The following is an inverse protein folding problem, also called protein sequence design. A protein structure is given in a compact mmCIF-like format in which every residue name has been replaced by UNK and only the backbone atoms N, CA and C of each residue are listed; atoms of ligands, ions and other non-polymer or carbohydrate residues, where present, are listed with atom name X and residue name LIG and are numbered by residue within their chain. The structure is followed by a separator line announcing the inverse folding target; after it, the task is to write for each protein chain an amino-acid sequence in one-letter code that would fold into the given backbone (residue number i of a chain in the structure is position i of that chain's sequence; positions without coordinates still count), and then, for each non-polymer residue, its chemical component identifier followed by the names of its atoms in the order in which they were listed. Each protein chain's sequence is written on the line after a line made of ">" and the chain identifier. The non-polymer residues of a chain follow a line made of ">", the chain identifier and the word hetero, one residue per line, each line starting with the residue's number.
data_IF_796513729835
#
_entry.id   IF_796513729835
#
_cell.length_a   1.000
_cell.length_b   1.000
_cell.length_c   1.000
_cell.angle_alpha   90.00
_cell.angle_beta   90.00
_cell.angle_gamma   90.00
#
_symmetry.space_group_name_H-M   'P 1'
#
loop_
_entity.id
_entity.type
_entity.pdbx_description
1 polymer ?
#
# COMPACT_ATOMS: atom_id res chain seq x y z
N UNK A 1 87.96 5.91 12.30
CA UNK A 1 87.30 4.96 13.21
C UNK A 1 85.82 5.37 13.52
N UNK A 2 84.79 4.39 12.95
CA UNK A 2 83.75 3.59 14.03
C UNK A 2 82.61 5.22 13.47
N UNK A 3 81.93 4.75 13.06
CA UNK A 3 80.40 4.12 12.79
C UNK A 3 79.25 4.58 13.74
N UNK A 4 78.34 4.63 13.48
CA UNK A 4 76.76 4.73 14.07
C UNK A 4 76.59 6.24 13.82
N UNK A 5 75.27 6.98 13.70
CA UNK A 5 74.31 5.70 12.88
C UNK A 5 73.30 6.56 11.77
N UNK A 6 73.86 5.72 11.17
CA UNK A 6 72.21 5.19 9.89
C UNK A 6 71.02 4.83 10.47
N UNK A 7 70.02 4.93 9.56
CA UNK A 7 68.10 4.56 9.73
C UNK A 7 67.76 5.44 11.00
N UNK A 8 67.25 6.67 11.44
CA UNK A 8 65.79 6.81 11.73
C UNK A 8 65.40 7.66 10.52
N UNK A 9 64.08 7.37 10.13
CA UNK A 9 62.88 8.60 9.57
C UNK A 9 63.06 8.46 7.53
N UNK A 10 62.51 8.03 7.08
CA UNK A 10 61.69 7.93 6.19
C UNK A 10 60.76 6.23 6.17
N UNK A 11 59.69 6.27 7.40
CA UNK A 11 58.78 5.40 6.74
C UNK A 11 57.62 5.52 7.38
N UNK A 12 56.81 6.69 7.18
CA UNK A 12 56.04 7.42 7.81
C UNK A 12 54.51 7.58 7.12
N UNK A 13 53.89 6.29 6.86
CA UNK A 13 52.68 5.94 6.56
C UNK A 13 51.74 7.04 5.59
N UNK A 14 52.02 6.17 4.58
CA UNK A 14 50.82 6.01 3.59
C UNK A 14 49.70 4.88 3.95
N UNK A 15 49.35 4.27 5.01
CA UNK A 15 48.23 3.46 4.75
C UNK A 15 47.05 4.56 4.34
N UNK A 16 46.46 4.65 3.62
CA UNK A 16 45.32 4.80 2.75
C UNK A 16 44.41 4.44 4.06
N UNK A 17 43.91 5.25 4.89
CA UNK A 17 42.53 5.22 5.62
C UNK A 17 41.69 4.83 4.81
N UNK A 18 41.34 3.77 4.25
CA UNK A 18 39.73 4.26 3.80
C UNK A 18 38.59 3.78 4.70
N UNK A 19 38.69 5.05 5.79
CA UNK A 19 37.95 4.98 6.20
C UNK A 19 36.53 4.93 5.36
N UNK A 20 35.74 3.79 4.87
CA UNK A 20 34.64 3.19 5.18
C UNK A 20 33.65 4.10 5.98
N UNK A 21 33.31 4.84 6.31
CA UNK A 21 32.20 5.64 6.96
C UNK A 21 31.24 4.75 6.84
N UNK A 22 31.18 3.61 7.23
CA UNK A 22 30.13 2.37 7.62
C UNK A 22 29.37 2.99 8.55
N UNK A 23 28.10 4.14 7.75
CA UNK A 23 27.11 4.58 8.06
C UNK A 23 25.87 3.95 8.38
N UNK A 24 26.10 3.35 9.48
CA UNK A 24 24.82 2.07 9.95
C UNK A 24 24.13 2.12 9.08
N UNK A 25 23.36 0.73 8.38
CA UNK A 25 22.48 1.24 7.43
C UNK A 25 20.96 1.42 8.34
N UNK A 26 20.33 2.88 8.53
CA UNK A 26 19.21 2.65 9.27
C UNK A 26 17.83 1.44 8.97
N UNK A 27 17.07 0.91 9.93
CA UNK A 27 16.21 0.34 9.44
C UNK A 27 14.86 1.16 8.70
N UNK A 28 14.41 1.34 7.84
CA UNK A 28 13.60 2.25 7.38
C UNK A 28 12.16 2.21 8.28
N UNK A 29 11.36 3.34 8.69
CA UNK A 29 10.29 2.87 9.39
C UNK A 29 8.71 2.90 8.72
N UNK A 30 8.82 1.85 7.49
CA UNK A 30 8.04 1.32 6.88
C UNK A 30 6.99 0.56 7.52
N UNK A 31 5.58 0.76 6.98
CA UNK A 31 4.69 -0.03 7.75
C UNK A 31 4.11 -1.02 6.92
N UNK A 32 3.56 -1.18 5.63
CA UNK A 32 3.84 -2.26 4.77
C UNK A 32 4.68 -3.06 4.54
N UNK A 33 5.78 -2.17 3.83
CA UNK A 33 6.97 -2.82 3.81
C UNK A 33 7.43 -3.30 4.73
N UNK A 34 8.06 -4.43 4.66
CA UNK A 34 9.12 -4.98 6.09
C UNK A 34 10.21 -4.28 5.99
N UNK A 35 10.51 -3.21 7.09
CA UNK A 35 11.73 -2.63 6.92
C UNK A 35 13.28 -3.33 7.27
N UNK A 36 13.09 -4.59 7.85
CA UNK A 36 14.29 -5.29 7.85
C UNK A 36 14.47 -6.34 6.14
N UNK A 37 13.77 -6.70 5.81
CA UNK A 37 14.12 -6.67 4.36
C UNK A 37 14.41 -5.88 3.53
N UNK A 38 13.86 -4.79 3.86
CA UNK A 38 14.65 -3.64 3.03
C UNK A 38 16.19 -3.50 3.18
N UNK A 39 16.31 -3.24 4.58
CA UNK A 39 17.59 -3.15 5.02
C UNK A 39 18.90 -4.26 4.68
N UNK A 40 18.02 -5.38 4.94
CA UNK A 40 19.12 -6.66 4.08
C UNK A 40 18.98 -6.57 2.97
N UNK A 41 18.53 -6.35 2.05
CA UNK A 41 18.44 -6.31 0.52
C UNK A 41 18.94 -5.09 0.03
N UNK A 42 19.15 -3.78 0.88
CA UNK A 42 20.19 -2.74 0.93
C UNK A 42 21.68 -3.37 1.21
N UNK A 43 21.70 -4.29 2.41
CA UNK A 43 23.01 -4.47 2.40
C UNK A 43 23.42 -5.35 1.07
N UNK A 44 22.57 -6.67 0.81
CA UNK A 44 22.79 -7.22 -0.72
C UNK A 44 23.52 -6.22 -1.14
N UNK A 45 22.64 -5.59 -1.89
CA UNK A 45 22.87 -4.78 -3.27
C UNK A 45 24.44 -4.11 -2.77
N UNK A 46 24.99 -3.34 -1.65
CA UNK A 46 26.23 -3.13 -1.54
C UNK A 46 27.34 -4.16 -1.50
N UNK A 47 26.95 -5.39 -1.13
CA UNK A 47 27.93 -6.24 -1.15
C UNK A 47 27.93 -7.10 -2.91
N UNK A 48 27.50 -6.84 -3.66
CA UNK A 48 27.32 -6.33 -5.01
C UNK A 48 26.32 -7.95 -5.44
N UNK A 49 25.60 -8.01 -4.31
CA UNK A 49 24.60 -9.76 -5.03
C UNK A 49 24.16 -9.52 -5.70
N UNK A 50 24.18 -10.48 -6.75
CA UNK A 50 23.65 -10.38 -8.56
C UNK A 50 22.09 -10.34 -8.46
N UNK A 51 21.54 -10.72 -8.00
CA UNK A 51 19.84 -11.20 -8.10
C UNK A 51 19.65 -9.99 -7.46
N UNK A 52 19.65 -9.28 -6.19
CA UNK A 52 19.78 -8.24 -6.01
C UNK A 52 19.79 -6.95 -6.71
N UNK A 53 21.16 -7.26 -7.74
CA UNK A 53 21.22 -5.42 -8.40
C UNK A 53 20.21 -6.25 -9.85
N UNK A 54 20.19 -7.57 -10.15
CA UNK A 54 19.38 -7.94 -11.42
C UNK A 54 17.88 -6.83 -11.11
N UNK A 55 17.00 -7.56 -9.86
CA UNK A 55 16.06 -6.70 -9.24
C UNK A 55 15.89 -5.26 -8.94
N UNK A 56 17.74 -4.58 -8.50
CA UNK A 56 17.61 -2.87 -8.57
C UNK A 56 17.61 -2.54 -10.04
N UNK A 57 17.98 -2.82 -10.83
CA UNK A 57 17.77 -2.60 -12.49
C UNK A 57 16.27 -2.73 -12.97
N UNK A 58 15.73 -3.51 -12.81
CA UNK A 58 14.09 -3.37 -13.14
C UNK A 58 13.37 -2.34 -12.31
N UNK A 59 13.57 -2.48 -10.95
CA UNK A 59 13.02 -1.19 -9.84
C UNK A 59 13.22 0.51 -10.54
N UNK A 60 14.81 0.56 -10.55
CA UNK A 60 15.01 1.95 -11.51
C UNK A 60 14.41 2.10 -13.02
N UNK A 61 14.60 0.89 -13.73
CA UNK A 61 14.14 1.13 -15.32
C UNK A 61 12.82 1.27 -15.25
N UNK A 62 12.05 0.96 -13.91
CA UNK A 62 10.08 1.21 -13.71
C UNK A 62 10.24 2.84 -13.91
N UNK A 63 11.24 3.30 -12.71
CA UNK A 63 11.03 4.58 -12.21
C UNK A 63 10.90 5.84 -13.49
N UNK A 64 11.31 5.47 -14.56
CA UNK A 64 11.55 6.57 -16.19
C UNK A 64 10.11 7.57 -16.35
N UNK A 65 8.83 6.62 -16.31
CA UNK A 65 7.50 7.44 -16.29
C UNK A 65 7.43 8.16 -15.55
N UNK A 66 7.56 7.58 -13.74
CA UNK A 66 7.47 8.50 -12.93
C UNK A 66 8.38 9.84 -12.49
N UNK A 67 9.78 9.72 -13.35
CA UNK A 67 10.69 11.26 -12.93
C UNK A 67 9.96 11.64 -14.20
N UNK A 68 9.18 11.90 -14.99
CA UNK A 68 9.14 12.60 -15.95
C UNK A 68 7.18 12.92 -15.80
N UNK A 69 7.05 12.63 -14.72
CA UNK A 69 5.16 12.85 -14.32
C UNK A 69 5.09 14.31 -13.96
N UNK A 70 4.02 14.60 -14.48
CA UNK A 70 3.56 16.32 -14.17
C UNK A 70 2.62 15.90 -13.05
N UNK A 71 2.70 17.02 -12.82
CA UNK A 71 2.25 16.84 -11.18
C UNK A 71 0.75 17.18 -11.63
N UNK A 72 -0.49 16.20 -10.77
CA UNK A 72 -1.62 16.28 -10.80
C UNK A 72 -2.24 16.43 -9.51
N UNK A 73 -3.68 17.04 -9.79
CA UNK A 73 -3.94 17.88 -8.23
C UNK A 73 -5.62 17.63 -8.77
N UNK A 74 -6.44 18.07 -7.77
CA UNK A 74 -7.79 17.20 -7.37
C UNK A 74 -8.41 18.67 -8.08
N UNK A 75 -7.62 19.88 -8.36
CA UNK A 75 -8.87 20.95 -8.52
C UNK A 75 -8.48 21.14 -10.10
N UNK A 76 -7.85 20.57 -11.05
CA UNK A 76 -8.24 20.17 -12.23
C UNK A 76 -9.42 19.48 -12.90
N UNK A 77 -9.99 18.96 -12.05
CA UNK A 77 -11.40 18.54 -12.35
C UNK A 77 -12.10 19.60 -13.23
N UNK A 78 -12.87 19.22 -14.32
CA UNK A 78 -14.00 20.21 -14.80
C UNK A 78 -15.16 20.04 -13.69
N UNK A 79 -15.82 19.28 -13.44
CA UNK A 79 -16.37 19.10 -11.97
C UNK A 79 -16.32 20.49 -11.00
N UNK A 80 -17.22 21.26 -10.45
CA UNK A 80 -17.07 21.79 -9.32
C UNK A 80 -18.22 20.79 -8.17
N UNK A 81 -17.22 20.61 -6.87
CA UNK A 81 -18.05 19.41 -5.92
C UNK A 81 -18.84 20.40 -5.72
N UNK A 82 -19.42 19.93 -5.12
CA UNK A 82 -21.06 20.05 -4.62
C UNK A 82 -21.12 21.29 -3.05
N UNK A 83 -19.83 21.77 -3.03
CA UNK A 83 -19.65 22.50 -1.54
C UNK A 83 -19.28 23.57 -2.82
N UNK A 84 -18.77 23.85 -3.86
CA UNK A 84 -17.90 24.63 -4.62
C UNK A 84 -16.63 25.16 -4.37
N UNK A 85 -16.14 24.23 -3.31
CA UNK A 85 -15.04 23.45 -3.16
C UNK A 85 -13.71 22.88 -4.54
N UNK A 86 -13.11 23.27 -5.11
CA UNK A 86 -12.66 22.18 -6.03
C UNK A 86 -11.09 21.58 -5.35
N UNK A 87 -10.70 22.30 -4.29
CA UNK A 87 -9.94 21.24 -3.28
C UNK A 87 -10.34 20.00 -2.68
N UNK A 88 -12.19 19.49 -2.54
CA UNK A 88 -12.60 18.22 -2.19
C UNK A 88 -12.29 17.64 -3.39
N UNK A 89 -11.65 16.50 -2.53
CA UNK A 89 -11.44 15.34 -3.74
C UNK A 89 -13.31 14.70 -4.17
N UNK A 90 -13.39 14.69 -5.27
CA UNK A 90 -14.64 13.91 -6.01
C UNK A 90 -14.85 12.52 -6.85
N UNK A 91 -15.47 11.62 -6.71
CA UNK A 91 -15.63 10.76 -7.82
C UNK A 91 -17.35 10.36 -7.76
N UNK A 92 -17.12 9.08 -8.81
CA UNK A 92 -18.57 8.62 -9.37
C UNK A 92 -18.42 7.29 -8.58
N UNK A 93 -19.36 6.31 -8.16
CA UNK A 93 -19.55 5.20 -7.58
C UNK A 93 -19.23 4.56 -9.05
N UNK A 94 -18.59 3.49 -9.04
CA UNK A 94 -17.71 2.80 -10.37
C UNK A 94 -18.87 1.65 -10.62
N UNK A 95 -20.16 1.29 -9.85
CA UNK A 95 -21.23 0.16 -10.29
C UNK A 95 -22.34 0.73 -10.48
N UNK A 96 -22.50 2.25 -10.60
CA UNK A 96 -24.05 2.64 -10.59
C UNK A 96 -24.24 2.87 -11.98
N UNK A 97 -25.44 2.98 -12.51
CA UNK A 97 -25.48 3.15 -14.21
C UNK A 97 -27.12 3.74 -14.04
N UNK A 98 -27.19 4.49 -14.90
CA UNK A 98 -28.48 5.30 -15.36
C UNK A 98 -29.76 4.02 -15.07
N UNK A 99 -31.00 4.26 -14.69
CA UNK A 99 -31.74 3.59 -14.12
C UNK A 99 -33.01 3.46 -15.69
N UNK A 100 -32.98 2.09 -15.98
CA UNK A 100 -34.16 2.48 -17.63
C UNK A 100 -35.34 2.43 -17.20
N UNK A 101 -35.98 1.89 -15.93
CA UNK A 101 -37.10 2.44 -15.53
C UNK A 101 -37.58 3.62 -14.93
N UNK A 102 -36.90 4.57 -15.12
CA UNK A 102 -37.55 5.67 -15.02
C UNK A 102 -37.06 6.68 -16.47
N UNK A 103 -37.96 7.57 -16.45
CA UNK A 103 -37.97 9.01 -17.95
C UNK A 103 -36.68 9.37 -17.42
N UNK A 104 -36.28 10.20 -16.45
CA UNK A 104 -35.43 10.67 -16.19
C UNK A 104 -33.67 10.00 -16.18
N UNK A 105 -33.86 8.40 -15.82
CA UNK A 105 -32.80 7.79 -15.67
C UNK A 105 -32.54 7.73 -14.77
N UNK A 106 -32.74 8.40 -13.31
CA UNK A 106 -32.38 8.23 -11.79
C UNK A 106 -33.23 7.93 -10.88
N UNK A 107 -32.95 6.96 -9.57
CA UNK A 107 -32.00 7.51 -9.19
C UNK A 107 -31.22 6.66 -10.03
N UNK A 108 -29.83 6.52 -10.07
CA UNK A 108 -28.75 5.19 -10.78
C UNK A 108 -28.98 3.88 -10.17
N UNK A 109 -29.11 2.85 -10.50
CA UNK A 109 -28.86 1.75 -9.97
C UNK A 109 -27.55 0.51 -10.15
N UNK A 110 -27.43 -0.21 -8.69
CA UNK A 110 -26.22 -0.32 -9.21
C UNK A 110 -26.34 -2.18 -9.87
N UNK A 111 -24.91 -2.32 -10.80
CA UNK A 111 -24.84 -3.63 -11.32
C UNK A 111 -23.84 -4.13 -10.79
N UNK A 112 -23.45 -5.16 -10.07
CA UNK A 112 -22.63 -5.55 -9.45
C UNK A 112 -21.16 -5.89 -10.16
N UNK A 113 -20.02 -5.42 -10.23
CA UNK A 113 -18.97 -5.63 -11.00
C UNK A 113 -18.41 -5.57 -12.31
N UNK A 114 -19.72 -4.51 -12.47
CA UNK A 114 -19.99 -3.97 -14.31
C UNK A 114 -19.95 -2.32 -13.67
N UNK A 115 -18.33 -1.84 -14.49
CA UNK A 115 -18.04 -0.42 -14.20
C UNK A 115 -18.26 0.42 -15.53
N UNK A 116 -19.31 1.00 -14.93
CA UNK A 116 -19.96 2.55 -15.65
C UNK A 116 -18.94 3.29 -16.06
N UNK A 117 -18.60 3.75 -17.39
CA UNK A 117 -17.31 4.16 -17.79
C UNK A 117 -17.46 5.84 -17.41
N UNK A 118 -18.71 6.10 -17.09
CA UNK A 118 -18.54 8.04 -16.87
C UNK A 118 -18.34 7.82 -15.66
N UNK A 119 -18.01 6.98 -14.72
CA UNK A 119 -17.13 7.28 -13.30
C UNK A 119 -15.60 8.02 -13.92
N UNK A 120 -14.71 7.67 -14.95
CA UNK A 120 -13.58 8.04 -15.66
C UNK A 120 -14.60 9.28 -15.63
N UNK A 121 -14.82 10.33 -16.40
CA UNK A 121 -14.97 11.57 -16.02
C UNK A 121 -14.69 12.31 -15.33
N UNK A 122 -14.68 11.73 -13.95
CA UNK A 122 -13.86 12.52 -12.71
C UNK A 122 -12.31 11.50 -12.53
N UNK A 123 -11.51 12.64 -12.77
CA UNK A 123 -9.90 11.79 -12.84
C UNK A 123 -9.27 12.02 -11.50
N UNK A 124 -10.15 12.36 -10.16
CA UNK A 124 -9.28 12.26 -9.22
C UNK A 124 -8.79 11.01 -8.53
N UNK A 125 -9.76 10.26 -8.28
CA UNK A 125 -9.29 8.55 -7.86
C UNK A 125 -8.11 8.50 -8.87
N UNK A 126 -7.83 8.31 -10.21
CA UNK A 126 -6.66 8.14 -10.87
C UNK A 126 -5.86 8.64 -10.77
N UNK A 127 -5.82 10.65 -10.60
CA UNK A 127 -5.00 10.96 -9.94
C UNK A 127 -4.15 10.61 -8.64
N UNK A 128 -5.02 10.22 -7.48
CA UNK A 128 -4.44 9.78 -6.75
C UNK A 128 -3.86 8.27 -6.62
N UNK A 129 -4.47 7.42 -7.32
CA UNK A 129 -3.89 5.92 -7.41
C UNK A 129 -2.41 5.97 -7.98
N UNK A 130 -2.20 6.97 -9.36
CA UNK A 130 -0.84 7.39 -10.03
C UNK A 130 0.29 7.57 -8.93
N UNK A 131 -0.55 8.62 -8.01
CA UNK A 131 0.60 9.57 -7.37
C UNK A 131 1.22 8.25 -6.06
N UNK A 132 0.24 7.47 -5.59
CA UNK A 132 0.48 6.54 -4.63
C UNK A 132 1.41 5.65 -5.36
N UNK A 133 1.03 5.04 -6.60
CA UNK A 133 2.32 4.20 -7.02
C UNK A 133 3.20 5.13 -7.37
N UNK A 134 3.81 5.96 -7.53
CA UNK A 134 5.21 7.01 -8.25
C UNK A 134 5.38 7.42 -6.94
N UNK A 135 5.07 7.95 -6.21
CA UNK A 135 5.61 7.83 -4.33
C UNK A 135 6.36 6.60 -3.50
N UNK A 136 5.40 5.39 -4.08
CA UNK A 136 6.16 4.07 -3.60
C UNK A 136 7.14 3.96 -4.18
N UNK A 137 6.94 4.05 -5.87
CA UNK A 137 8.16 3.38 -6.85
C UNK A 137 9.71 4.71 -6.29
N UNK A 138 9.36 5.80 -6.29
CA UNK A 138 10.26 6.70 -6.26
C UNK A 138 11.32 6.90 -4.68
N UNK A 139 10.44 6.17 -3.69
CA UNK A 139 10.53 6.25 -2.31
C UNK A 139 11.67 5.27 -2.66
N UNK A 140 11.32 4.21 -3.07
CA UNK A 140 11.88 2.44 -2.83
C UNK A 140 13.09 3.05 -3.67
N UNK A 141 13.40 3.82 -5.40
CA UNK A 141 14.02 3.86 -5.75
C UNK A 141 15.33 4.64 -5.21
N UNK A 142 15.17 6.09 -4.42
CA UNK A 142 15.65 6.74 -3.58
C UNK A 142 16.04 6.19 -2.38
N UNK A 143 15.85 5.59 -1.62
CA UNK A 143 16.26 4.47 -0.71
C UNK A 143 17.21 3.30 -1.47
N UNK A 144 16.78 2.82 -2.45
CA UNK A 144 18.18 1.82 -3.05
C UNK A 144 19.59 2.02 -3.52
N UNK A 145 18.86 3.48 -3.76
CA UNK A 145 20.42 4.65 -4.99
C UNK A 145 20.98 5.20 -3.87
N UNK A 146 20.62 5.80 -3.11
CA UNK A 146 20.69 7.24 -2.59
C UNK A 146 20.81 8.24 -3.45
N UNK A 147 19.81 7.87 -4.55
CA UNK A 147 19.85 9.08 -6.04
C UNK A 147 18.69 10.01 -5.83
N UNK A 148 19.19 11.62 -5.31
CA UNK A 148 18.43 12.38 -4.64
C UNK A 148 17.20 12.85 -5.96
N UNK A 149 17.51 12.63 -7.21
CA UNK A 149 16.59 12.57 -8.13
C UNK A 149 15.60 12.17 -7.92
N UNK A 150 15.24 11.11 -7.33
CA UNK A 150 13.96 10.55 -6.75
C UNK A 150 13.49 11.01 -6.08
N UNK A 151 13.93 11.33 -4.77
CA UNK A 151 13.10 12.13 -4.01
C UNK A 151 13.21 13.43 -4.22
N UNK A 152 13.79 14.08 -5.29
CA UNK A 152 13.04 15.62 -5.58
C UNK A 152 11.87 15.38 -6.48
N UNK A 153 11.81 14.30 -7.46
CA UNK A 153 10.47 13.98 -7.58
C UNK A 153 9.85 13.81 -6.98
N UNK A 154 9.36 13.18 -5.88
CA UNK A 154 8.35 12.49 -4.92
C UNK A 154 8.11 13.75 -4.14
N UNK A 155 8.86 14.56 -3.73
CA UNK A 155 8.50 15.84 -2.90
C UNK A 155 7.82 16.84 -3.56
N UNK A 156 8.35 17.02 -5.05
CA UNK A 156 7.49 18.36 -5.82
C UNK A 156 5.88 17.50 -6.08
N UNK A 157 5.80 16.30 -6.06
CA UNK A 157 4.02 15.17 -6.58
C UNK A 157 3.92 15.43 -5.19
N UNK A 158 4.19 15.04 -3.97
CA UNK A 158 3.27 15.02 -2.32
C UNK A 158 3.65 17.11 -2.44
N UNK A 159 3.84 17.88 -2.66
CA UNK A 159 4.02 19.16 -2.23
C UNK A 159 2.75 19.65 -2.99
N UNK A 160 2.61 19.61 -4.35
CA UNK A 160 1.48 19.91 -5.21
C UNK A 160 -0.26 19.15 -4.69
N UNK A 161 -0.23 17.85 -4.31
CA UNK A 161 -1.12 16.97 -3.91
C UNK A 161 -1.69 17.16 -2.75
N UNK A 162 -0.93 17.34 -1.54
CA UNK A 162 -1.03 17.25 -0.36
C UNK A 162 -0.98 18.88 0.28
N UNK A 163 0.19 19.63 0.49
CA UNK A 163 0.75 20.61 0.97
C UNK A 163 0.38 22.28 0.03
N UNK A 164 0.43 22.02 -1.00
CA UNK A 164 0.31 23.45 -1.86
C UNK A 164 -1.42 24.13 -1.71
N UNK A 165 -1.83 25.15 -0.77
CA UNK A 165 -2.90 25.31 -0.41
C UNK A 165 -3.95 25.21 -1.60
N UNK A 166 -3.26 25.98 -3.31
CA UNK A 166 -4.07 26.45 -4.23
C UNK A 166 -4.03 24.83 -4.92
N UNK A 167 -3.44 23.91 -4.55
CA UNK A 167 -3.81 22.23 -5.40
C UNK A 167 -3.91 21.49 -4.70
N UNK A 168 -3.88 21.54 -2.88
CA UNK A 168 -3.67 20.32 -2.30
C UNK A 168 -5.66 19.99 -2.33
N UNK A 169 -5.45 18.34 -1.93
CA UNK A 169 -7.03 17.88 -1.53
C UNK A 169 -7.03 18.37 0.04
N UNK A 170 -8.49 18.41 0.05
CA UNK A 170 -8.64 19.16 1.15
C UNK A 170 -8.78 17.43 1.86
N UNK A 171 -8.15 17.27 3.59
CA UNK A 171 -8.19 15.90 3.99
C UNK A 171 -10.14 15.29 4.48
N UNK A 172 -10.17 14.93 3.18
CA UNK A 172 -11.98 14.20 3.58
C UNK A 172 -12.31 14.05 2.38
N UNK A 173 -13.42 12.35 2.21
CA UNK A 173 -14.02 11.85 0.87
C UNK A 173 -15.58 12.33 1.08
N UNK A 174 -15.85 13.33 1.31
CA UNK A 174 -17.42 13.88 1.64
C UNK A 174 -18.12 13.37 0.32
N UNK A 175 -17.39 13.97 -0.83
CA UNK A 175 -17.91 13.76 -2.12
C UNK A 175 -17.10 12.39 -2.91
N UNK A 176 -16.95 11.54 -2.62
CA UNK A 176 -16.15 10.38 -3.30
C UNK A 176 -17.38 9.25 -3.28
N UNK A 177 -17.41 8.42 -4.72
CA UNK A 177 -18.26 7.90 -5.17
C UNK A 177 -19.69 8.58 -4.70
N UNK A 178 -19.74 9.37 -5.56
CA UNK A 178 -21.26 9.89 -5.49
C UNK A 178 -22.06 9.23 -6.40
N UNK A 179 -23.54 8.83 -6.22
CA UNK A 179 -24.32 8.09 -6.96
C UNK A 179 -25.55 9.12 -7.62
N UNK A 180 -25.90 9.27 -9.23
CA UNK A 180 -26.52 10.25 -9.51
C UNK A 180 -28.07 10.07 -8.74
N UNK A 181 -28.59 11.05 -8.53
CA UNK A 181 -29.65 11.28 -8.07
C UNK A 181 -29.83 10.06 -6.79
N UNK A 182 -29.14 10.05 -6.04
CA UNK A 182 -29.05 10.15 -4.43
C UNK A 182 -28.16 10.54 -3.83
N UNK A 183 -28.78 11.24 -2.46
CA UNK A 183 -28.00 12.09 -1.54
C UNK A 183 -27.69 11.31 -0.22
N UNK A 184 -27.72 10.15 -0.49
CA UNK A 184 -27.56 9.38 0.67
C UNK A 184 -25.87 8.76 0.59
N UNK A 185 -25.40 8.87 2.17
CA UNK A 185 -24.10 9.32 2.89
C UNK A 185 -23.66 7.30 2.72
N UNK A 186 -22.56 7.05 1.90
CA UNK A 186 -22.17 5.63 1.56
C UNK A 186 -20.59 5.17 2.58
N UNK A 187 -20.10 4.50 2.89
CA UNK A 187 -18.88 4.23 3.66
C UNK A 187 -18.13 4.08 2.17
N UNK A 188 -18.54 3.30 0.72
CA UNK A 188 -17.72 2.70 0.12
C UNK A 188 -16.96 3.85 -0.34
N UNK A 189 -17.33 5.05 -0.33
CA UNK A 189 -15.78 6.48 -0.77
C UNK A 189 -14.66 6.03 -0.18
N UNK A 190 -14.53 5.59 1.32
CA UNK A 190 -13.42 5.16 1.58
C UNK A 190 -12.46 4.45 1.15
N UNK A 191 -12.75 3.61 0.32
CA UNK A 191 -11.96 2.61 -1.05
C UNK A 191 -10.92 3.29 -1.72
N UNK A 192 -11.23 4.91 -1.78
CA UNK A 192 -10.66 5.40 -3.28
C UNK A 192 -9.37 6.11 -2.58
N UNK A 193 -9.29 6.24 -1.62
CA UNK A 193 -7.57 6.15 -0.62
C UNK A 193 -7.09 5.27 -0.24
N UNK A 194 -7.81 3.98 -0.94
CA UNK A 194 -7.20 2.47 -0.17
C UNK A 194 -5.62 2.37 -0.39
N UNK A 195 -4.79 2.51 -1.34
CA UNK A 195 -3.79 2.98 -1.72
C UNK A 195 -2.66 3.94 -0.98
N UNK A 196 -3.16 5.12 0.10
CA UNK A 196 -2.30 5.93 0.97
C UNK A 196 -1.43 5.53 2.30
N UNK A 197 -1.76 3.99 2.78
CA UNK A 197 -1.03 3.04 2.98
C UNK A 197 0.51 2.83 2.42
N UNK A 198 0.63 2.41 1.42
CA UNK A 198 1.08 2.23 0.45
C UNK A 198 1.79 3.61 0.12
N UNK A 199 1.48 4.39 -0.39
CA UNK A 199 2.23 5.97 -0.13
C UNK A 199 2.92 6.17 1.06
N UNK A 200 2.46 6.03 2.45
CA UNK A 200 3.13 6.52 3.45
C UNK A 200 4.38 5.74 3.39
N UNK A 201 4.50 4.45 3.29
CA UNK A 201 5.59 3.83 3.02
C UNK A 201 7.12 3.93 1.84
N UNK A 202 6.29 4.92 1.04
CA UNK A 202 7.16 5.71 -0.27
C UNK A 202 8.05 6.70 0.77
N UNK A 203 7.21 7.68 1.32
CA UNK A 203 7.32 8.81 2.14
C UNK A 203 8.46 8.70 3.21
N UNK A 204 7.85 7.51 4.06
CA UNK A 204 9.44 7.01 5.06
C UNK A 204 10.13 6.63 4.46
N UNK A 205 10.24 6.13 3.06
CA UNK A 205 11.54 6.04 2.68
C UNK A 205 12.58 6.91 2.18
N UNK A 206 11.66 8.53 1.72
CA UNK A 206 12.58 9.87 1.52
C UNK A 206 13.35 10.18 3.04
N UNK A 207 13.23 9.64 3.89
CA UNK A 207 14.12 10.30 5.04
C UNK A 207 15.84 10.06 5.02
N UNK A 208 16.24 11.46 5.21
CA UNK A 208 17.23 11.66 4.76
C UNK A 208 17.76 12.52 3.93
N UNK A 209 16.42 12.65 3.06
CA UNK A 209 16.99 13.31 1.48
C UNK A 209 16.69 14.71 1.69
N UNK A 210 17.50 15.30 1.59
CA UNK A 210 17.59 16.90 0.93
C UNK A 210 16.69 17.60 0.65
N UNK A 211 15.77 17.16 -0.29
CA UNK A 211 14.27 17.46 -1.19
C UNK A 211 13.20 17.09 -0.33
N UNK A 212 13.08 16.46 1.02
CA UNK A 212 12.22 15.98 1.59
C UNK A 212 12.73 15.84 3.32
N UNK A 213 12.25 17.87 3.58
CA UNK A 213 12.75 18.47 4.75
C UNK A 213 11.66 17.75 6.02
N UNK A 214 11.90 18.28 6.91
CA UNK A 214 11.02 17.74 8.64
C UNK A 214 9.88 18.78 8.39
N UNK A 215 9.83 19.99 7.62
CA UNK A 215 8.70 20.70 7.35
C UNK A 215 7.60 20.35 6.79
N UNK A 216 8.32 19.59 5.74
CA UNK A 216 7.44 19.19 4.36
C UNK A 216 6.80 17.99 5.17
N UNK A 217 7.47 17.15 5.56
CA UNK A 217 6.98 15.89 6.71
C UNK A 217 6.22 16.10 7.93
N UNK A 218 6.04 17.20 8.64
CA UNK A 218 5.08 17.67 9.61
C UNK A 218 4.16 18.42 9.13
N UNK A 219 3.70 18.66 7.66
CA UNK A 219 3.11 19.11 6.64
C UNK A 219 1.94 18.07 6.38
N UNK A 220 3.11 17.34 5.71
CA UNK A 220 2.15 15.60 5.42
C UNK A 220 1.66 15.31 6.85
N UNK A 221 2.02 14.65 7.94
CA UNK A 221 1.75 14.18 8.85
C UNK A 221 0.61 15.03 9.41
N UNK A 222 0.25 16.42 9.13
CA UNK A 222 -0.50 17.42 10.11
C UNK A 222 -2.10 16.88 8.91
N UNK A 223 -1.44 17.07 7.63
CA UNK A 223 -2.90 16.81 6.87
C UNK A 223 -3.34 15.08 7.05
N UNK A 224 -2.57 14.48 7.31
CA UNK A 224 -3.36 12.68 7.48
C UNK A 224 -3.91 12.84 8.83
N UNK A 225 -3.49 13.78 9.84
CA UNK A 225 -4.02 13.83 11.03
C UNK A 225 -5.86 14.68 11.31
N UNK A 226 -5.64 15.54 10.32
CA UNK A 226 -7.01 15.71 9.98
C UNK A 226 -7.73 14.94 9.45
N UNK A 227 -6.93 14.09 8.22
CA UNK A 227 -7.78 12.63 7.60
C UNK A 227 -8.40 11.51 8.38
N UNK A 228 -7.44 11.24 9.15
CA UNK A 228 -7.56 10.39 9.99
C UNK A 228 -8.87 10.62 10.90
N UNK A 229 -8.96 11.89 11.83
CA UNK A 229 -9.73 12.35 12.81
C UNK A 229 -11.51 12.41 11.73
N UNK A 230 -11.23 12.66 10.31
CA UNK A 230 -12.82 12.91 9.83
C UNK A 230 -13.11 11.22 9.58
N UNK A 231 -12.35 10.22 8.90
CA UNK A 231 -12.60 9.29 9.24
C UNK A 231 -12.98 8.49 10.31
N UNK A 232 -12.63 8.77 11.32
CA UNK A 232 -13.53 8.38 12.83
C UNK A 232 -14.34 8.86 13.06
N UNK A 233 -14.46 10.32 12.87
CA UNK A 233 -15.92 11.08 13.50
C UNK A 233 -17.16 11.12 12.00
N UNK A 234 -16.68 11.31 10.76
CA UNK A 234 -17.71 12.04 10.09
C UNK A 234 -18.28 10.97 9.52
N UNK A 235 -19.60 11.38 9.40
CA UNK A 235 -20.88 10.30 9.04
C UNK A 235 -20.10 9.01 8.02
N UNK A 236 -19.99 9.40 7.02
CA UNK A 236 -18.95 8.63 5.68
C UNK A 236 -18.18 7.72 6.19
N UNK A 237 -17.11 8.20 7.04
CA UNK A 237 -16.29 7.43 8.03
C UNK A 237 -16.83 6.21 8.74
N UNK A 238 -17.81 6.59 9.48
CA UNK A 238 -18.52 5.73 10.63
C UNK A 238 -19.64 4.78 9.70
N UNK A 239 -19.64 5.05 8.45
CA UNK A 239 -20.35 4.25 7.50
C UNK A 239 -20.11 2.70 7.05
N UNK A 240 -18.47 3.44 6.83
CA UNK A 240 -17.27 2.76 6.64
C UNK A 240 -16.62 1.91 7.47
N UNK A 241 -16.80 2.14 8.40
CA UNK A 241 -16.12 1.74 9.61
C UNK A 241 -17.19 0.17 9.79
N UNK A 242 -18.53 0.56 9.28
CA UNK A 242 -19.19 -0.72 9.93
C UNK A 242 -19.29 -1.55 8.38
N UNK A 243 -18.66 -1.44 7.45
CA UNK A 243 -19.05 -2.27 6.34
C UNK A 243 -18.59 -3.85 6.64
N UNK A 244 -19.06 -4.80 5.86
CA UNK A 244 -19.00 -6.25 6.67
C UNK A 244 -17.46 -6.61 5.81
N UNK A 245 -17.18 -6.34 4.89
CA UNK A 245 -16.33 -6.31 3.74
C UNK A 245 -15.06 -5.97 3.52
N UNK A 246 -14.52 -6.69 2.27
CA UNK A 246 -13.05 -5.78 2.06
C UNK A 246 -13.30 -4.14 2.53
N UNK A 247 -14.21 -3.37 2.48
CA UNK A 247 -14.37 -2.09 2.43
C UNK A 247 -13.70 -1.71 3.97
N UNK A 248 -14.28 -2.36 4.92
CA UNK A 248 -14.03 -2.36 6.41
C UNK A 248 -12.68 -2.93 6.53
N UNK A 249 -12.21 -3.60 5.74
CA UNK A 249 -11.01 -3.96 5.76
C UNK A 249 -9.50 -3.25 5.47
N UNK A 250 -9.87 -2.49 4.64
CA UNK A 250 -8.91 -1.24 4.24
C UNK A 250 -9.42 -0.35 5.13
N UNK A 251 -10.94 0.23 5.46
CA UNK A 251 -11.00 1.23 6.37
C UNK A 251 -10.06 1.11 7.68
N UNK A 252 -9.52 -0.32 8.13
CA UNK A 252 -9.00 -0.77 9.30
C UNK A 252 -7.77 -0.45 8.94
N UNK A 253 -7.11 -1.01 8.18
CA UNK A 253 -5.66 -0.57 7.53
C UNK A 253 -5.52 0.94 7.33
N UNK A 254 -6.42 1.79 6.51
CA UNK A 254 -6.07 3.19 6.46
C UNK A 254 -6.04 3.87 7.95
N UNK A 255 -6.93 3.65 8.48
CA UNK A 255 -6.94 4.22 9.73
C UNK A 255 -5.83 4.00 10.78
N UNK A 256 -5.16 2.66 10.80
CA UNK A 256 -3.86 2.01 11.66
C UNK A 256 -3.30 2.74 11.50
N UNK A 257 -2.30 2.49 9.65
CA UNK A 257 -1.55 2.91 9.31
C UNK A 257 -1.64 4.81 9.86
N UNK A 258 -2.31 5.32 9.60
CA UNK A 258 -2.21 6.82 9.48
C UNK A 258 -2.14 7.64 10.94
N UNK A 259 -2.58 6.29 11.96
CA UNK A 259 -2.41 6.52 13.56
C UNK A 259 -1.07 6.64 13.76
N UNK A 260 -0.10 5.63 13.57
CA UNK A 260 1.09 5.32 13.34
C UNK A 260 2.26 6.42 12.74
N UNK A 261 1.83 6.72 11.30
CA UNK A 261 2.11 7.85 11.00
C UNK A 261 2.27 9.10 10.87
N UNK A 262 1.38 9.35 11.92
CA UNK A 262 1.03 10.54 13.29
C UNK A 262 1.89 10.68 14.38
N UNK A 263 2.15 9.41 15.03
CA UNK A 263 3.35 8.93 16.16
C UNK A 263 1.98 8.33 17.37
N UNK A 264 0.48 8.25 16.65
CA UNK A 264 -0.50 8.03 17.41
C UNK A 264 -0.56 6.28 18.03
N UNK A 265 0.89 6.03 18.60
CA UNK A 265 0.61 4.33 18.78
C UNK A 265 -0.27 3.79 19.44
N UNK A 266 -0.66 4.37 20.49
CA UNK A 266 -1.85 3.95 21.35
C UNK A 266 -3.22 3.85 20.33
N UNK A 267 -3.18 4.89 20.01
CA UNK A 267 -5.17 4.73 18.91
C UNK A 267 -4.47 3.89 18.14
N UNK A 268 -3.72 3.80 17.61
CA UNK A 268 -2.86 2.70 16.68
C UNK A 268 -3.58 1.01 16.87
N UNK A 269 -2.57 0.69 18.71
CA UNK A 269 -2.98 -0.82 19.32
C UNK A 269 -4.66 -0.88 19.37
N UNK A 270 -5.26 0.59 20.04
CA UNK A 270 -6.61 0.76 20.22
C UNK A 270 -7.17 0.13 19.14
N UNK A 271 -7.72 0.78 18.11
CA UNK A 271 -8.47 0.27 16.62
C UNK A 271 -8.35 -1.19 16.30
N UNK A 272 -7.03 -1.75 16.58
CA UNK A 272 -6.49 -3.15 16.30
C UNK A 272 -7.62 -4.06 17.30
N UNK A 273 -7.06 -3.54 18.54
CA UNK A 273 -8.39 -4.17 18.94
C UNK A 273 -9.39 -4.28 19.53
N UNK A 274 -10.07 -3.02 19.10
CA UNK A 274 -11.43 -2.89 19.31
C UNK A 274 -11.89 -3.01 17.78
N UNK A 275 -11.50 -2.97 16.61
CA UNK A 275 -12.36 -3.20 15.46
C UNK A 275 -11.80 -4.32 14.98
N UNK A 276 -9.94 -4.36 14.48
CA UNK A 276 -9.88 -5.54 13.34
C UNK A 276 -9.78 -6.78 13.98
N UNK A 277 -9.94 -7.43 15.27
CA UNK A 277 -10.11 -8.42 16.10
C UNK A 277 -11.60 -9.25 15.29
N UNK A 278 -12.74 -7.88 15.65
CA UNK A 278 -13.87 -8.06 15.51
C UNK A 278 -14.19 -8.42 14.43
N UNK A 279 -13.96 -7.57 13.64
CA UNK A 279 -14.16 -7.58 12.30
C UNK A 279 -13.39 -9.07 11.48
N UNK A 280 -12.18 -9.51 11.47
CA UNK A 280 -11.88 -10.69 11.58
C UNK A 280 -12.40 -12.09 11.97
N UNK A 281 -13.29 -11.87 12.92
CA UNK A 281 -14.15 -12.94 13.53
C UNK A 281 -15.56 -12.80 12.55
N UNK A 282 -15.90 -11.56 12.48
CA UNK A 282 -17.13 -11.56 11.28
C UNK A 282 -17.17 -11.58 10.10
N UNK A 283 -15.89 -11.47 9.13
CA UNK A 283 -15.51 -11.72 7.84
C UNK A 283 -15.45 -13.29 7.21
N UNK A 284 -14.97 -14.04 8.45
CA UNK A 284 -14.84 -15.40 8.04
C UNK A 284 -15.35 -16.82 8.78
N UNK A 285 -15.57 -17.59 7.76
CA UNK A 285 -16.06 -18.96 8.41
C UNK A 285 -14.70 -19.12 9.27
N UNK A 286 -14.95 -20.51 10.24
CA UNK A 286 -14.27 -21.51 10.89
C UNK A 286 -13.14 -21.76 10.12
N UNK A 287 -13.34 -22.40 8.56
CA UNK A 287 -12.87 -22.70 7.62
C UNK A 287 -12.26 -21.89 6.80
N UNK A 288 -12.32 -20.54 6.64
CA UNK A 288 -11.18 -19.49 6.17
C UNK A 288 -12.02 -18.82 4.86
N UNK A 289 -13.34 -19.25 4.41
CA UNK A 289 -14.10 -18.87 3.36
C UNK A 289 -14.58 -17.32 3.80
N UNK A 290 -14.03 -17.06 3.02
CA UNK A 290 -14.56 -15.13 3.30
C UNK A 290 -15.97 -14.56 2.77
N UNK A 291 -16.98 -15.08 3.52
CA UNK A 291 -18.59 -15.01 2.58
C UNK A 291 -18.89 -13.64 2.12
N UNK A 292 -18.77 -12.69 2.59
CA UNK A 292 -19.04 -11.35 1.72
C UNK A 292 -18.50 -10.99 0.53
N UNK A 293 -16.97 -11.38 0.51
CA UNK A 293 -16.58 -11.83 -1.00
C UNK A 293 -16.76 -12.82 -1.89
N UNK A 294 -16.91 -13.73 -1.51
CA UNK A 294 -17.72 -14.97 -2.17
C UNK A 294 -19.21 -14.52 -3.04
N UNK A 295 -19.83 -13.64 -2.10
CA UNK A 295 -21.20 -13.39 -2.58
C UNK A 295 -21.06 -12.34 -3.86
N UNK A 296 -19.94 -11.86 -4.25
CA UNK A 296 -19.70 -10.71 -5.41
C UNK A 296 -19.32 -11.59 -6.80
N UNK A 297 -20.13 -10.80 -7.47
CA UNK A 297 -20.29 -11.21 -9.24
C UNK A 297 -18.15 -11.73 -9.87
N UNK A 298 -17.80 -11.26 -9.05
CA UNK A 298 -15.75 -11.05 -9.26
C UNK A 298 -15.38 -11.19 -7.97
N UNK A 299 -15.88 -12.78 -7.14
CA UNK A 299 -15.65 -13.27 -6.10
C UNK A 299 -14.22 -13.66 -5.82
N UNK A 300 -13.90 -14.41 -7.01
CA UNK A 300 -11.95 -14.32 -7.12
C UNK A 300 -11.43 -13.07 -6.89
N UNK A 301 -11.42 -11.97 -7.55
CA UNK A 301 -11.05 -10.52 -7.59
C UNK A 301 -11.45 -10.35 -6.08
N UNK A 302 -12.38 -10.18 -5.24
CA UNK A 302 -12.79 -9.99 -4.35
C UNK A 302 -11.88 -10.54 -2.91
N UNK A 303 -11.89 -11.90 -3.15
CA UNK A 303 -10.83 -12.80 -1.92
C UNK A 303 -9.88 -11.98 -1.73
N UNK A 304 -9.13 -11.94 -3.04
CA UNK A 304 -7.91 -11.93 -3.20
C UNK A 304 -7.52 -10.38 -2.50
N UNK A 305 -8.27 -9.73 -3.06
CA UNK A 305 -8.36 -8.33 -2.43
C UNK A 305 -8.56 -7.81 -1.09
N UNK A 306 -9.29 -8.76 -0.69
CA UNK A 306 -9.47 -8.53 0.76
C UNK A 306 -8.42 -9.01 1.73
N UNK A 307 -8.12 -10.47 1.25
CA UNK A 307 -6.57 -11.58 1.79
C UNK A 307 -5.61 -10.27 1.54
N UNK A 308 -5.38 -9.81 0.31
CA UNK A 308 -4.22 -8.62 -0.09
C UNK A 308 -4.32 -7.26 1.56
N UNK A 309 -5.82 -7.00 1.95
CA UNK A 309 -5.60 -5.54 2.62
C UNK A 309 -5.65 -6.45 4.32
N UNK A 310 -6.06 -7.35 4.69
CA UNK A 310 -5.98 -8.45 5.90
C UNK A 310 -4.40 -8.41 6.09
N UNK A 311 -3.67 -8.75 4.91
CA UNK A 311 -2.09 -9.12 5.00
C UNK A 311 -1.15 -7.58 5.54
N UNK A 312 -1.73 -6.90 4.66
CA UNK A 312 -1.36 -5.43 4.75
C UNK A 312 -1.28 -5.08 6.34
N UNK A 313 -2.93 -5.20 6.57
CA UNK A 313 -3.28 -4.47 8.07
C UNK A 313 -2.21 -6.12 9.30
N UNK A 314 -1.82 -6.83 8.68
CA UNK A 314 -1.12 -7.64 9.63
C UNK A 314 0.35 -7.36 9.54
N UNK A 315 1.01 -6.85 8.20
CA UNK A 315 2.34 -6.04 8.53
C UNK A 315 2.15 -4.55 9.60
N UNK A 316 0.99 -3.93 8.87
CA UNK A 316 1.24 -3.08 9.98
C UNK A 316 1.47 -2.63 11.56
N UNK A 317 0.39 -4.00 11.66
CA UNK A 317 -0.04 -3.81 13.16
C UNK A 317 1.41 -4.37 14.22
N UNK A 318 2.52 -4.98 13.60
CA UNK A 318 3.71 -5.14 14.35
C UNK A 318 3.71 -3.87 14.12
N UNK A 319 4.69 -3.01 13.39
CA UNK A 319 4.41 -1.42 13.88
C UNK A 319 4.05 -1.02 15.24
N UNK A 320 2.66 -1.80 15.56
CA UNK A 320 2.01 -1.51 16.66
C UNK A 320 2.53 -2.25 17.96
N UNK A 321 2.96 -3.48 17.70
CA UNK A 321 3.24 -4.57 18.99
C UNK A 321 2.41 -5.76 18.49
N UNK A 322 1.71 -5.57 17.43
CA UNK A 322 0.30 -6.55 17.52
C UNK A 322 0.60 -7.77 16.58
N UNK A 323 1.03 -9.15 16.68
CA UNK A 323 1.34 -10.40 15.98
C UNK A 323 -0.60 -10.69 15.49
N UNK A 324 -0.80 -9.87 14.56
CA UNK A 324 -2.24 -10.05 13.61
C UNK A 324 -2.00 -11.81 12.69
N UNK A 325 -0.59 -12.01 12.67
CA UNK A 325 -0.71 -13.20 11.51
C UNK A 325 -1.15 -14.71 12.61
N UNK A 326 -0.31 -14.61 13.69
CA UNK A 326 -0.85 -15.80 14.69
C UNK A 326 -2.09 -15.54 14.90
N UNK A 327 -2.82 -14.29 14.91
CA UNK A 327 -4.04 -14.01 15.74
C UNK A 327 -5.17 -15.70 15.35
N UNK A 328 -5.79 -15.82 16.32
CA UNK A 328 -7.09 -16.99 16.38
C UNK A 328 -8.05 -15.77 16.91
N UNK A 329 -9.25 -15.90 16.19
CA UNK A 329 -9.99 -15.29 17.21
C UNK A 329 -11.25 -16.52 18.16
N UNK A 330 -12.02 -15.88 18.84
CA UNK A 330 -12.45 -16.56 19.96
C UNK A 330 -13.50 -17.63 19.42
N UNK A 331 -13.75 -17.63 18.11
CA UNK A 331 -14.59 -18.52 17.45
C UNK A 331 -13.83 -19.23 16.47
N UNK A 332 -12.46 -19.32 16.72
CA UNK A 332 -11.52 -20.05 15.96
C UNK A 332 -11.01 -19.46 14.39
N UNK A 333 -11.32 -18.62 13.80
CA UNK A 333 -11.34 -17.93 12.83
C UNK A 333 -10.05 -17.22 12.99
N UNK A 334 -9.22 -17.43 11.87
CA UNK A 334 -7.53 -16.65 11.83
C UNK A 334 -6.98 -16.63 9.99
N UNK A 335 -6.42 -15.47 9.98
CA UNK A 335 -5.94 -14.70 8.92
C UNK A 335 -4.98 -16.32 7.78
N UNK A 336 -4.25 -17.14 8.89
CA UNK A 336 -3.63 -18.70 8.37
C UNK A 336 -5.39 -19.41 7.68
N UNK A 337 -6.00 -19.48 8.26
CA UNK A 337 -7.27 -20.07 7.87
C UNK A 337 -7.56 -19.50 6.16
N UNK A 338 -7.79 -18.28 5.95
CA UNK A 338 -8.47 -17.50 4.66
C UNK A 338 -7.18 -18.19 3.83
N UNK A 339 -6.23 -17.82 4.06
CA UNK A 339 -5.11 -18.15 2.90
C UNK A 339 -4.79 -19.36 2.62
N UNK A 340 -5.23 -20.24 4.19
CA UNK A 340 -5.27 -22.07 3.52
C UNK A 340 -5.98 -22.04 2.63
N UNK A 341 -7.51 -21.71 2.76
CA UNK A 341 -8.49 -22.09 2.07
C UNK A 341 -8.66 -21.63 0.60
N UNK A 342 -7.74 -20.38 0.49
CA UNK A 342 -7.26 -20.02 -1.09
C UNK A 342 -6.32 -20.81 -2.10
N UNK A 343 -5.35 -21.33 -1.00
CA UNK A 343 -4.60 -22.34 -1.59
C UNK A 343 -4.64 -23.40 -2.57
N UNK A 344 -5.48 -23.86 -2.84
CA UNK A 344 -5.63 -24.99 -3.12
C UNK A 344 -7.13 -24.32 -5.19
N UNK A 345 -7.03 -23.49 -4.63
CA UNK A 345 -7.88 -22.96 -6.08
C UNK A 345 -6.38 -21.72 -6.66
N UNK A 346 -5.74 -21.35 -6.19
CA UNK A 346 -4.43 -20.83 -6.75
C UNK A 346 -3.36 -21.84 -7.46
N UNK A 347 -2.94 -23.18 -6.65
CA UNK A 347 -2.38 -24.04 -7.29
C UNK A 347 -3.24 -24.94 -8.00
N UNK A 348 -4.46 -24.21 -8.85
CA UNK A 348 -5.37 -25.69 -10.17
C UNK A 348 -5.54 -26.37 -9.72
N UNK A 349 -5.80 -27.05 -7.91
CA UNK A 349 -5.80 -28.39 -7.21
C UNK A 349 -7.71 -28.24 -7.12
N UNK A 350 -7.99 -27.10 -7.45
CA UNK A 350 -9.89 -26.75 -7.00
C UNK A 350 -10.08 -25.94 -8.09
N UNK A 351 -10.95 -26.33 -9.18
CA UNK A 351 -12.03 -25.20 -9.81
C UNK A 351 -12.36 -24.08 -9.01
N UNK A 352 -12.82 -23.02 -9.45
CA UNK A 352 -13.47 -22.20 -8.59
C UNK A 352 -15.28 -21.92 -8.93
N UNK A 353 -15.79 -22.31 -8.22
CA UNK A 353 -17.01 -22.85 -8.15
C UNK A 353 -17.83 -21.71 -7.89
N UNK A 354 -17.59 -20.28 -7.89
CA UNK A 354 -18.23 -19.04 -7.69
C UNK A 354 -18.39 -18.30 -8.19
N UNK A 355 -19.23 -17.35 -8.49
CA UNK A 355 -19.12 -16.44 -9.58
C UNK A 355 -17.92 -15.43 -10.46
N UNK A 356 -17.43 -15.33 -10.61
CA UNK A 356 -16.19 -14.78 -11.62
C UNK A 356 -16.22 -14.34 -12.91
N UNK A 357 -17.44 -12.87 -13.09
CA UNK A 357 -17.60 -11.97 -14.02
C UNK A 357 -16.77 -11.69 -14.91
N UNK A 358 -16.26 -11.61 -15.92
CA UNK A 358 -14.88 -11.81 -16.56
C UNK A 358 -13.42 -12.88 -16.17
N UNK A 359 -12.20 -12.44 -16.16
CA UNK A 359 -11.07 -13.08 -16.30
C UNK A 359 -11.11 -13.80 -15.37
N UNK A 360 -10.87 -15.28 -14.49
CA UNK A 360 -9.78 -15.62 -13.54
C UNK A 360 -8.92 -16.03 -13.77
N UNK A 361 -7.82 -15.24 -13.30
CA UNK A 361 -6.67 -15.40 -13.18
C UNK A 361 -5.48 -15.83 -11.71
N UNK A 362 -5.02 -16.74 -11.75
CA UNK A 362 -4.84 -17.66 -10.47
C UNK A 362 -3.46 -16.59 -9.95
N UNK A 363 -2.77 -16.01 -10.51
CA UNK A 363 -1.85 -14.65 -10.31
C UNK A 363 -2.37 -14.06 -9.49
N UNK A 364 -3.29 -13.52 -9.37
CA UNK A 364 -3.91 -11.96 -8.21
C UNK A 364 -3.34 -12.95 -6.41
N UNK A 365 -3.38 -14.59 -6.36
CA UNK A 365 -2.63 -14.93 -5.32
C UNK A 365 -1.46 -14.99 -5.16
N UNK A 366 -0.53 -14.39 -6.31
CA UNK A 366 0.83 -15.16 -6.31
C UNK A 366 1.28 -14.10 -5.23
N UNK A 367 1.19 -12.86 -5.16
CA UNK A 367 1.53 -11.74 -4.12
C UNK A 367 1.35 -12.35 -2.53
N UNK A 368 0.43 -12.81 -2.14
CA UNK A 368 -0.48 -13.09 -0.90
C UNK A 368 0.58 -14.56 -0.68
N UNK A 369 0.99 -15.59 -1.93
CA UNK A 369 1.56 -16.75 -1.98
C UNK A 369 3.15 -16.29 -1.62
N UNK A 370 3.53 -15.56 -2.09
CA UNK A 370 4.95 -15.02 -1.67
C UNK A 370 4.70 -14.80 0.03
N UNK A 371 3.91 -13.52 0.41
CA UNK A 371 3.99 -13.45 1.42
C UNK A 371 3.61 -13.98 2.50
N UNK A 372 2.95 -15.25 2.13
CA UNK A 372 2.43 -16.49 2.94
C UNK A 372 3.55 -17.15 3.94
N UNK A 373 4.28 -17.55 2.22
CA UNK A 373 5.54 -18.50 2.40
C UNK A 373 6.55 -18.21 3.94
N UNK A 374 6.80 -16.85 3.81
CA UNK A 374 7.30 -16.35 4.79
C UNK A 374 7.18 -16.36 5.94
N UNK A 375 5.83 -16.23 6.55
CA UNK A 375 5.03 -16.03 7.61
C UNK A 375 4.48 -17.55 8.19
N UNK A 376 3.80 -18.33 6.84
CA UNK A 376 3.13 -19.92 7.30
C UNK A 376 4.04 -20.76 6.79
N UNK A 377 5.32 -21.32 7.56
CA UNK A 377 6.08 -22.55 7.19
C UNK A 377 5.49 -23.59 6.65
N UNK A 378 4.56 -24.49 7.77
CA UNK A 378 3.47 -24.99 7.39
C UNK A 378 2.67 -25.49 6.22
N UNK A 379 2.99 -24.35 5.21
CA UNK A 379 1.85 -24.74 4.09
C UNK A 379 2.90 -25.11 2.75
N UNK A 380 2.77 -26.01 2.21
CA UNK A 380 3.07 -25.81 0.84
C UNK A 380 2.68 -25.45 -0.03
N UNK A 381 2.98 -24.37 -0.82
CA UNK A 381 3.10 -23.25 -1.49
C UNK A 381 3.75 -23.46 -3.32
N UNK A 382 4.18 -24.86 -3.19
CA UNK A 382 5.48 -25.13 -4.31
C UNK A 382 4.57 -25.03 -5.42
N UNK A 383 3.47 -25.38 -5.65
CA UNK A 383 2.67 -25.56 -7.02
C UNK A 383 1.91 -24.31 -7.43
N UNK A 384 1.87 -23.25 -6.46
CA UNK A 384 1.53 -21.61 -6.61
C UNK A 384 2.77 -20.91 -6.93
N UNK A 385 3.92 -20.79 -6.25
CA UNK A 385 4.97 -20.33 -6.74
C UNK A 385 5.78 -20.89 -7.80
N UNK A 386 5.84 -22.01 -8.24
CA UNK A 386 6.96 -22.71 -8.96
C UNK A 386 6.90 -21.89 -10.52
N UNK A 387 5.87 -21.51 -11.02
CA UNK A 387 5.49 -20.97 -12.66
C UNK A 387 6.64 -19.70 -12.45
N UNK A 388 6.46 -19.17 -11.74
CA UNK A 388 7.45 -17.33 -11.71
C UNK A 388 8.43 -17.52 -10.77
N UNK A 389 8.68 -18.50 -9.84
CA UNK A 389 9.51 -18.56 -8.23
C UNK A 389 10.78 -18.31 -9.13
N UNK A 390 11.31 -19.47 -10.10
CA UNK A 390 12.71 -19.18 -10.79
C UNK A 390 13.22 -17.81 -11.19
N UNK A 391 12.21 -16.85 -11.59
CA UNK A 391 12.32 -15.67 -12.03
C UNK A 391 12.17 -14.45 -11.12
N UNK A 392 12.02 -15.21 -10.49
CA UNK A 392 11.46 -14.35 -9.11
C UNK A 392 12.77 -13.46 -8.41
N UNK A 393 13.50 -15.34 -7.70
CA UNK A 393 14.55 -15.32 -7.31
C UNK A 393 15.98 -14.72 -8.10
N UNK A 394 15.75 -14.76 -9.26
CA UNK A 394 16.54 -14.33 -10.05
C UNK A 394 16.65 -13.07 -10.18
N UNK A 395 15.89 -12.33 -9.45
CA UNK A 395 15.81 -11.09 -9.54
C UNK A 395 14.94 -10.03 -10.92
N UNK A 396 14.27 -10.86 -11.64
CA UNK A 396 13.43 -10.39 -12.99
C UNK A 396 12.49 -9.44 -12.53
N UNK A 397 12.17 -9.63 -10.73
CA UNK A 397 10.91 -8.66 -10.58
C UNK A 397 11.68 -7.52 -9.36
N UNK A 398 11.25 -5.98 -9.47
CA UNK A 398 12.08 -5.39 -8.14
C UNK A 398 11.16 -6.01 -6.63
N UNK A 399 9.60 -6.41 -6.88
CA UNK A 399 9.25 -6.90 -5.82
C UNK A 399 10.02 -7.62 -5.02
N UNK A 400 11.24 -8.66 -5.28
CA UNK A 400 12.13 -9.19 -4.74
C UNK A 400 12.87 -8.88 -3.62
N UNK A 401 12.89 -7.44 -3.42
CA UNK A 401 13.57 -6.17 -3.02
C UNK A 401 12.67 -5.98 -1.82
N UNK A 402 11.72 -6.80 -1.69
CA UNK A 402 10.41 -6.12 -0.99
C UNK A 402 9.88 -6.69 -0.32
N UNK A 403 9.47 -8.18 -1.20
CA UNK A 403 8.65 -8.89 -0.70
C UNK A 403 9.13 -9.63 0.46
N UNK A 404 8.36 -10.36 1.65
CA UNK A 404 9.02 -11.12 2.49
C UNK A 404 8.43 -12.51 1.63
N UNK A 405 9.88 -13.23 1.85
CA UNK A 405 9.70 -14.39 0.74
C UNK A 405 11.21 -15.58 2.04
N UNK A 406 10.74 -16.52 1.37
CA UNK A 406 11.46 -17.94 2.12
C UNK A 406 12.53 -18.27 1.10
#
# INVERSE_FOLDING_TARGET
>A
MKKLLQFISLSLAFTLAFSSHIIAQVRPNTFILNGDVLMENKYKINAGNEQCLAALKVLISSAGPSLTRIPTSVVTKSLTPPSGDKNDYTSLAPYWWPNPNTSNKLPYIRKDGQPNPEANAIKDNTYLRDLCKDIRLLGLCYYFTNDEKYAQKAAELLKVFFLNSATRMNPHLKYAQMIRGDNKVYGTGTIDTEQLPELLDGVQLLAGSSSWTSDNQAALQGWFSQYLNWLITSAGGIEASLAPNNIGTYYNLQIVTYALFVGNRTLAKSLLETQAYNRLDAQLKVTGEQIYELARTKSWTYCNKNLKGWFNLASVAESAGINLWEYTSPSGKSLKKAFQWMVPYGAKIKPWSFDQIGEFKEEYFTPAARTGSAIYKDLNLESVLSSDHARFMAGSYSEMLTSRYY
#
